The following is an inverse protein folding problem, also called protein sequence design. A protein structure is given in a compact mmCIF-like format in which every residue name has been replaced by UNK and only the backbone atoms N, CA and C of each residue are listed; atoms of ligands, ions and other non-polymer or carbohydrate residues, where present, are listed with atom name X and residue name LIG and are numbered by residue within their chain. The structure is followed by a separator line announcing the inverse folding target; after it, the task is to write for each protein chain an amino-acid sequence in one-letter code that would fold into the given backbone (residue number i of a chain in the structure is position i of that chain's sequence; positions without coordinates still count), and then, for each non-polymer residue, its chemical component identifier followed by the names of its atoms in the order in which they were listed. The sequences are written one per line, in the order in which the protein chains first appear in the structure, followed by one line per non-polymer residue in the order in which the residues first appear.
data_IF_076808537899
#
_entry.id   IF_076808537899
#
_cell.length_a   1.000
_cell.length_b   1.000
_cell.length_c   1.000
_cell.angle_alpha   90.00
_cell.angle_beta   90.00
_cell.angle_gamma   90.00
#
_symmetry.space_group_name_H-M   'P 1'
#
loop_
_entity.id
_entity.type
_entity.pdbx_description
1 polymer ?
#
# COMPACT_ATOMS: atom_id res chain seq x y z
N UNK A 1 54.59 0.25 -45.33
CA UNK A 1 53.63 0.02 -46.60
C UNK A 1 52.57 0.80 -46.35
N UNK A 2 52.89 1.92 -47.33
CA UNK A 2 51.86 3.08 -47.96
C UNK A 2 50.81 2.39 -48.23
N UNK A 3 49.45 2.86 -48.55
CA UNK A 3 49.25 4.55 -48.96
C UNK A 3 48.03 5.33 -48.18
N UNK A 4 47.98 6.72 -48.27
CA UNK A 4 46.48 7.41 -47.45
C UNK A 4 46.19 7.76 -49.46
N UNK A 5 44.49 7.89 -49.21
CA UNK A 5 43.75 9.03 -50.39
C UNK A 5 42.98 8.53 -50.22
N UNK A 6 41.24 9.34 -50.46
CA UNK A 6 40.55 10.29 -50.34
C UNK A 6 39.48 10.72 -49.76
N UNK A 7 38.44 11.03 -49.85
CA UNK A 7 38.00 13.07 -50.80
C UNK A 7 37.07 13.90 -49.86
N UNK A 8 37.64 14.77 -48.93
CA UNK A 8 37.25 15.64 -48.18
C UNK A 8 35.64 15.97 -48.30
N UNK A 9 35.19 17.18 -47.29
CA UNK A 9 34.17 17.65 -46.61
C UNK A 9 33.15 18.89 -47.08
N UNK A 10 31.53 19.27 -46.45
CA UNK A 10 31.48 20.39 -46.31
C UNK A 10 31.35 20.73 -44.50
N UNK A 11 31.92 21.66 -44.09
CA UNK A 11 31.63 23.76 -44.34
C UNK A 11 30.54 24.29 -43.77
N UNK A 12 30.78 25.17 -42.40
CA UNK A 12 30.33 26.12 -41.98
C UNK A 12 29.30 26.18 -42.08
N UNK A 13 28.36 26.81 -40.99
CA UNK A 13 27.84 28.64 -40.34
C UNK A 13 27.45 27.71 -38.91
N UNK A 14 28.13 28.39 -38.00
CA UNK A 14 27.81 29.75 -37.42
C UNK A 14 27.06 30.52 -37.11
N UNK A 15 26.47 30.58 -35.56
CA UNK A 15 26.57 31.85 -34.33
C UNK A 15 24.99 32.28 -34.41
N UNK A 16 24.70 32.16 -33.33
CA UNK A 16 23.94 33.19 -32.57
C UNK A 16 22.15 33.38 -32.14
N UNK A 17 22.12 33.50 -31.12
CA UNK A 17 20.24 33.43 -30.62
C UNK A 17 19.82 35.30 -30.17
N UNK A 18 18.95 35.74 -30.46
CA UNK A 18 18.34 36.73 -30.56
C UNK A 18 16.78 36.40 -29.52
N UNK A 19 17.17 37.55 -28.31
CA UNK A 19 16.02 37.40 -27.18
C UNK A 19 15.43 38.59 -27.67
N UNK A 20 13.54 38.64 -28.17
CA UNK A 20 12.69 39.64 -28.62
C UNK A 20 11.88 39.81 -26.64
N UNK A 21 12.09 41.00 -26.22
CA UNK A 21 11.42 41.48 -25.25
C UNK A 21 10.58 42.38 -26.07
N UNK A 22 9.06 42.26 -25.32
CA UNK A 22 7.98 43.70 -25.96
C UNK A 22 7.28 43.70 -24.82
N UNK A 23 6.57 44.91 -24.02
CA UNK A 23 5.31 45.35 -23.49
C UNK A 23 5.01 46.39 -23.76
N UNK A 24 3.73 47.18 -23.22
CA UNK A 24 2.31 46.16 -23.60
C UNK A 24 1.45 47.25 -24.21
N UNK A 25 -0.02 47.26 -23.58
CA UNK A 25 -0.70 47.50 -23.71
C UNK A 25 -1.46 48.34 -24.96
N UNK A 26 -3.02 48.62 -24.64
CA UNK A 26 -3.84 49.43 -25.69
C UNK A 26 -5.16 48.85 -26.38
N UNK A 27 -6.36 48.65 -25.87
CA UNK A 27 -7.21 48.62 -26.64
C UNK A 27 -7.45 48.27 -27.98
N UNK A 28 -8.41 47.15 -28.41
CA UNK A 28 -10.20 47.08 -28.38
C UNK A 28 -10.86 45.74 -28.07
N UNK A 29 -12.09 46.15 -27.72
CA UNK A 29 -13.27 46.31 -28.40
C UNK A 29 -14.51 45.19 -29.01
N UNK A 30 -14.54 44.08 -27.92
CA UNK A 30 -15.09 43.12 -28.34
C UNK A 30 -16.30 42.65 -28.84
N UNK A 31 -17.03 41.36 -28.86
CA UNK A 31 -18.13 41.33 -30.17
C UNK A 31 -18.31 39.56 -28.92
N UNK A 32 -19.43 39.36 -27.92
CA UNK A 32 -19.93 38.10 -27.73
C UNK A 32 -20.88 37.56 -28.41
N UNK A 33 -21.04 36.54 -29.24
CA UNK A 33 -21.87 35.72 -29.76
C UNK A 33 -22.79 35.28 -29.31
N UNK A 34 -24.09 35.58 -28.75
CA UNK A 34 -25.18 34.33 -27.75
C UNK A 34 -26.27 33.61 -28.25
N UNK A 35 -26.02 32.99 -27.70
CA UNK A 35 -26.87 31.98 -27.80
C UNK A 35 -28.47 31.76 -29.15
N UNK A 36 -28.57 30.48 -29.45
CA UNK A 36 -29.71 30.15 -29.66
C UNK A 36 -30.12 28.40 -29.66
N UNK A 37 -31.27 28.20 -29.18
CA UNK A 37 -31.62 26.90 -28.88
C UNK A 37 -33.28 26.68 -29.36
N UNK A 38 -33.69 25.36 -29.91
CA UNK A 38 -34.96 24.83 -30.48
C UNK A 38 -34.34 23.66 -30.74
N UNK A 39 -35.30 22.45 -30.18
CA UNK A 39 -34.66 21.54 -30.23
C UNK A 39 -35.72 20.52 -31.46
N UNK A 40 -35.60 19.32 -31.39
CA UNK A 40 -36.46 18.19 -32.11
C UNK A 40 -35.63 16.64 -32.45
N UNK A 41 -35.73 15.73 -31.36
CA UNK A 41 -36.30 14.27 -31.37
C UNK A 41 -35.18 13.44 -31.60
N UNK A 42 -35.64 12.29 -30.70
CA UNK A 42 -34.53 10.48 -31.20
C UNK A 42 -33.31 10.36 -30.93
N UNK A 43 -33.01 9.82 -29.91
CA UNK A 43 -32.74 8.56 -29.38
C UNK A 43 -31.10 8.47 -29.99
N UNK A 44 -30.41 8.08 -29.42
CA UNK A 44 -28.77 7.15 -28.63
C UNK A 44 -27.99 7.51 -27.36
N UNK A 45 -28.38 6.43 -26.79
CA UNK A 45 -28.15 5.84 -25.31
C UNK A 45 -26.57 5.90 -24.71
N UNK A 46 -26.48 6.25 -23.37
CA UNK A 46 -24.90 5.91 -22.23
C UNK A 46 -24.87 7.74 -22.82
N UNK A 47 -25.13 8.84 -21.96
CA UNK A 47 -25.02 8.75 -20.75
C UNK A 47 -23.76 8.30 -20.16
N UNK A 48 -22.85 9.22 -19.60
CA UNK A 48 -21.05 9.35 -18.79
C UNK A 48 -21.81 9.42 -17.63
N UNK A 49 -22.16 9.00 -16.66
CA UNK A 49 -22.97 8.79 -15.30
C UNK A 49 -21.59 9.22 -14.30
N UNK A 50 -21.88 10.62 -13.64
CA UNK A 50 -21.39 11.51 -12.44
C UNK A 50 -19.91 10.31 -11.92
N UNK A 51 -19.22 11.00 -11.78
CA UNK A 51 -18.06 10.40 -10.61
C UNK A 51 -18.64 10.76 -8.74
N UNK A 52 -19.05 9.33 -8.66
CA UNK A 52 -19.56 9.27 -7.01
C UNK A 52 -18.49 9.27 -6.56
N UNK A 53 -18.08 10.23 -5.77
CA UNK A 53 -16.64 10.56 -4.61
C UNK A 53 -17.33 8.81 -3.74
N UNK A 54 -17.18 7.69 -3.26
CA UNK A 54 -17.06 7.23 -2.51
C UNK A 54 -16.90 7.74 -1.27
N UNK A 55 -17.00 8.75 -0.95
CA UNK A 55 -16.97 8.92 0.72
C UNK A 55 -17.02 7.34 1.71
N UNK A 56 -16.59 6.80 1.89
CA UNK A 56 -16.75 5.26 2.61
C UNK A 56 -17.48 5.92 3.88
N UNK A 57 -18.75 5.94 3.89
CA UNK A 57 -18.92 6.90 5.37
C UNK A 57 -18.62 6.18 6.63
N UNK A 58 -17.96 7.25 7.39
CA UNK A 58 -17.58 6.73 8.92
C UNK A 58 -18.58 6.44 9.80
N UNK A 59 -18.88 4.73 9.47
CA UNK A 59 -19.89 4.48 10.36
C UNK A 59 -19.44 4.70 11.49
N UNK A 60 -21.11 5.25 12.45
CA UNK A 60 -20.09 5.53 13.88
C UNK A 60 -20.45 4.22 14.96
N UNK A 61 -18.96 3.64 14.66
CA UNK A 61 -18.66 1.84 15.28
C UNK A 61 -18.83 2.46 16.52
N UNK A 62 -20.21 1.87 17.04
CA UNK A 62 -20.56 1.89 18.64
C UNK A 62 -20.29 0.30 19.44
N UNK A 63 -18.75 0.92 20.35
CA UNK A 63 -17.91 0.08 21.09
C UNK A 63 -18.56 0.12 22.53
N UNK A 64 -20.07 0.29 22.53
CA UNK A 64 -20.80 -0.41 24.21
C UNK A 64 -20.75 -1.66 24.52
N UNK A 65 -20.43 -2.61 23.46
CA UNK A 65 -20.68 -3.89 23.93
C UNK A 65 -19.34 -4.38 23.86
N UNK A 66 -18.16 -4.14 23.50
CA UNK A 66 -17.06 -4.83 23.08
C UNK A 66 -16.37 -4.44 24.95
N UNK A 67 -16.12 -6.11 25.03
CA UNK A 67 -15.17 -6.48 26.01
C UNK A 67 -13.96 -6.49 25.52
N UNK A 68 -12.88 -6.18 26.40
CA UNK A 68 -11.75 -5.64 26.40
C UNK A 68 -10.70 -6.58 27.10
N UNK A 69 -9.75 -7.22 26.88
CA UNK A 69 -8.95 -7.92 28.42
C UNK A 69 -8.46 -7.10 28.85
N UNK A 70 -8.24 -7.31 30.19
CA UNK A 70 -7.99 -5.78 31.32
C UNK A 70 -6.41 -6.02 31.06
N UNK A 71 -6.14 -4.76 31.12
CA UNK A 71 -4.59 -3.87 31.17
C UNK A 71 -3.83 -4.40 31.71
N UNK A 72 -2.79 -4.80 31.55
CA UNK A 72 -1.42 -5.70 32.63
C UNK A 72 -1.21 -4.49 33.57
N UNK A 73 -0.94 -4.59 34.60
CA UNK A 73 -0.73 -3.56 35.89
C UNK A 73 0.83 -3.56 35.78
N UNK A 74 1.93 -4.60 35.41
CA UNK A 74 2.85 -4.51 35.40
C UNK A 74 3.32 -3.52 34.26
N UNK A 75 3.94 -2.31 34.25
CA UNK A 75 4.45 -1.73 33.72
C UNK A 75 5.97 -1.97 32.69
N UNK A 76 5.90 -2.08 31.43
CA UNK A 76 6.94 -2.31 31.07
C UNK A 76 8.01 -1.39 30.55
N UNK A 77 9.04 -1.53 30.65
CA UNK A 77 10.34 -0.60 30.49
C UNK A 77 10.53 -0.31 29.17
N UNK A 78 10.47 0.84 28.75
CA UNK A 78 10.94 1.42 27.09
C UNK A 78 12.06 0.74 26.89
N UNK A 79 13.08 -0.03 27.14
CA UNK A 79 14.24 -0.91 26.77
C UNK A 79 13.72 -2.30 26.12
N UNK A 80 12.51 -2.88 26.86
CA UNK A 80 12.08 -3.98 26.54
C UNK A 80 11.32 -4.34 25.50
N UNK A 81 10.58 -3.03 25.09
CA UNK A 81 9.74 -2.84 23.65
C UNK A 81 11.22 -2.64 22.91
N UNK A 82 11.93 -2.06 23.16
CA UNK A 82 12.58 -1.24 22.22
C UNK A 82 14.22 -2.67 21.49
N UNK A 83 14.24 -3.62 22.35
CA UNK A 83 14.69 -5.21 22.02
C UNK A 83 13.79 -5.72 21.44
N UNK A 84 12.37 -5.38 21.27
CA UNK A 84 11.90 -6.16 20.10
C UNK A 84 11.71 -5.19 19.19
N UNK A 85 11.84 -6.11 17.65
CA UNK A 85 12.31 -6.31 16.48
C UNK A 85 11.14 -5.95 15.56
N UNK A 86 10.27 -4.48 15.70
CA UNK A 86 8.77 -4.67 14.91
C UNK A 86 9.18 -4.15 13.79
N UNK A 87 8.60 -4.82 12.65
CA UNK A 87 8.72 -4.36 11.31
C UNK A 87 7.68 -4.52 10.52
N UNK A 88 7.41 -3.43 9.65
CA UNK A 88 6.64 -3.72 8.37
C UNK A 88 6.86 -4.69 7.49
N UNK A 89 6.38 -6.10 7.19
CA UNK A 89 6.62 -7.18 6.81
C UNK A 89 5.42 -6.95 5.12
N UNK A 90 6.14 -7.18 3.95
CA UNK A 90 5.20 -7.66 2.87
C UNK A 90 5.00 -8.64 2.65
N UNK A 91 3.49 -9.19 2.21
CA UNK A 91 3.11 -10.18 2.21
C UNK A 91 3.07 -11.05 0.67
N UNK A 92 3.88 -11.70 0.42
CA UNK A 92 4.49 -12.43 -0.89
C UNK A 92 3.95 -13.35 -1.01
N UNK A 93 3.39 -14.33 -0.33
CA UNK A 93 2.85 -15.69 -0.22
C UNK A 93 2.08 -16.07 0.50
N UNK A 94 0.79 -17.42 0.73
CA UNK A 94 -0.05 -16.92 1.89
C UNK A 94 -0.85 -18.54 1.50
N UNK A 95 -0.52 -19.90 2.10
CA UNK A 95 -1.22 -21.06 2.21
C UNK A 95 -1.69 -21.71 3.21
N UNK A 96 -3.00 -22.56 3.02
CA UNK A 96 -3.19 -23.42 4.12
C UNK A 96 -2.14 -24.37 4.74
N UNK A 97 -2.16 -24.61 5.82
CA UNK A 97 -1.47 -25.40 6.38
C UNK A 97 -2.40 -26.77 6.54
N UNK A 98 -1.94 -28.04 5.80
CA UNK A 98 -2.56 -28.97 5.86
C UNK A 98 -2.51 -29.96 6.82
N UNK A 99 -2.02 -29.60 8.01
CA UNK A 99 -2.32 -30.36 9.23
C UNK A 99 -3.00 -29.74 10.00
N UNK A 100 -3.48 -28.35 10.23
CA UNK A 100 -3.66 -27.59 10.85
C UNK A 100 -5.54 -26.78 10.48
N UNK A 101 -6.35 -26.85 11.41
CA UNK A 101 -7.86 -26.04 10.31
C UNK A 101 -7.27 -24.78 11.07
N UNK A 102 -6.71 -24.09 11.56
CA UNK A 102 -6.48 -23.11 11.64
C UNK A 102 -5.12 -21.83 11.52
N UNK A 103 -4.55 -22.60 11.29
CA UNK A 103 -3.13 -22.13 11.08
C UNK A 103 -3.24 -21.48 9.31
N UNK A 104 -2.48 -20.58 8.87
CA UNK A 104 -2.22 -20.42 7.51
C UNK A 104 -0.09 -19.86 7.93
N UNK A 105 0.33 -20.25 6.91
CA UNK A 105 1.54 -20.02 6.46
C UNK A 105 1.86 -18.90 5.65
N UNK A 106 2.89 -17.99 6.37
CA UNK A 106 3.06 -16.67 5.23
C UNK A 106 4.66 -17.06 4.95
N UNK A 107 4.55 -16.40 3.73
CA UNK A 107 6.03 -16.30 2.90
C UNK A 107 5.69 -14.41 2.89
N UNK A 108 7.11 -14.17 3.89
CA UNK A 108 7.10 -12.51 4.17
C UNK A 108 8.35 -11.96 4.14
N UNK A 109 8.46 -10.52 3.71
CA UNK A 109 9.74 -10.31 3.20
C UNK A 109 9.47 -9.13 4.07
N UNK A 110 10.77 -9.48 5.11
CA UNK A 110 11.18 -8.30 6.27
C UNK A 110 12.31 -7.15 5.59
N UNK A 111 12.54 -6.86 4.31
CA UNK A 111 13.71 -5.98 4.10
C UNK A 111 15.07 -6.98 4.03
N UNK A 112 15.36 -7.43 4.99
CA UNK A 112 16.42 -8.09 4.51
C UNK A 112 17.38 -8.99 3.27
N UNK A 113 16.32 -9.22 2.47
CA UNK A 113 16.29 -9.46 1.11
C UNK A 113 16.60 -11.45 1.57
N UNK A 114 16.15 -12.02 2.80
CA UNK A 114 15.60 -13.18 2.65
C UNK A 114 14.15 -13.36 2.88
N UNK A 115 13.50 -14.38 2.33
CA UNK A 115 12.21 -14.41 2.81
C UNK A 115 11.86 -15.32 3.98
N UNK A 116 10.65 -14.90 4.99
CA UNK A 116 11.09 -15.17 6.42
C UNK A 116 9.33 -15.95 6.49
N UNK A 117 9.59 -17.45 7.09
CA UNK A 117 8.12 -18.27 6.60
C UNK A 117 7.48 -17.93 7.99
N UNK A 118 6.67 -16.96 8.58
CA UNK A 118 5.79 -17.02 9.83
C UNK A 118 4.33 -17.98 9.75
N UNK A 119 4.10 -18.39 10.73
CA UNK A 119 2.53 -19.10 11.06
C UNK A 119 2.14 -18.56 11.78
N UNK A 120 0.66 -18.34 11.50
CA UNK A 120 -0.79 -17.63 12.42
C UNK A 120 -1.78 -18.22 12.37
N UNK A 121 -2.60 -17.96 13.22
CA UNK A 121 -3.65 -18.81 13.24
C UNK A 121 -5.01 -18.13 12.78
N UNK A 122 -4.97 -17.41 12.15
CA UNK A 122 -5.82 -16.61 11.51
C UNK A 122 -7.14 -16.97 10.50
N UNK A 123 -7.04 -18.02 9.96
CA UNK A 123 -7.79 -18.80 8.79
C UNK A 123 -9.19 -18.77 9.29
N UNK A 124 -9.48 -18.73 10.18
CA UNK A 124 -11.29 -18.19 10.58
C UNK A 124 -11.57 -16.56 10.31
N UNK A 125 -11.00 -16.33 10.01
CA UNK A 125 -10.57 -14.58 9.67
C UNK A 125 -10.77 -14.00 8.77
N UNK A 126 -9.40 -14.63 7.79
CA UNK A 126 -8.96 -14.11 6.37
C UNK A 126 -9.07 -15.32 6.01
N UNK A 127 -9.37 -15.01 4.43
CA UNK A 127 -9.08 -15.92 3.08
C UNK A 127 -7.32 -15.81 2.97
N UNK A 128 -6.44 -16.66 2.27
CA UNK A 128 -4.97 -16.62 2.09
C UNK A 128 -4.64 -15.45 0.64
N UNK A 129 -5.66 -15.39 0.34
CA UNK A 129 -5.76 -14.53 -1.22
C UNK A 129 -5.81 -12.98 -0.78
N UNK A 130 -6.74 -12.79 0.30
CA UNK A 130 -6.82 -11.36 0.32
C UNK A 130 -6.13 -10.79 1.26
N UNK A 131 -4.97 -11.82 1.64
CA UNK A 131 -3.62 -11.11 2.34
C UNK A 131 -2.44 -10.90 1.70
N UNK A 132 -2.45 -11.77 0.50
CA UNK A 132 -1.18 -11.52 -0.66
C UNK A 132 -1.01 -10.07 -0.47
N UNK A 133 -0.19 -9.74 -1.13
CA UNK A 133 0.35 -8.57 -1.39
C UNK A 133 0.68 -7.18 -0.04
N UNK A 134 -0.15 -7.30 0.76
CA UNK A 134 -0.68 -6.43 1.78
C UNK A 134 0.81 -6.54 2.91
N UNK A 135 1.07 -5.05 3.06
CA UNK A 135 1.75 -5.12 4.31
C UNK A 135 1.17 -4.88 5.82
N UNK A 136 2.16 -6.08 6.54
CA UNK A 136 1.23 -5.99 7.68
C UNK A 136 2.33 -5.68 8.81
N UNK A 137 2.02 -5.53 10.35
CA UNK A 137 3.18 -5.80 11.17
C UNK A 137 3.40 -7.15 11.81
N UNK A 138 4.96 -7.38 11.80
CA UNK A 138 5.33 -8.71 12.26
C UNK A 138 6.86 -7.93 13.46
N UNK A 139 6.60 -9.21 14.40
CA UNK A 139 8.36 -9.10 15.00
C UNK A 139 8.96 -10.25 14.46
N UNK A 140 10.51 -9.66 14.04
CA UNK A 140 11.32 -10.24 13.41
C UNK A 140 12.45 -11.41 14.47
N UNK A 141 12.35 -10.71 15.24
CA UNK A 141 13.39 -11.12 16.09
C UNK A 141 13.33 -11.82 17.38
N UNK A 142 12.34 -12.83 16.82
CA UNK A 142 11.95 -14.27 18.08
C UNK A 142 12.63 -15.66 17.50
N UNK A 143 12.97 -16.32 18.59
CA UNK A 143 13.49 -17.55 18.49
C UNK A 143 12.34 -18.19 16.97
N UNK A 144 13.09 -19.02 16.46
CA UNK A 144 11.99 -19.56 15.63
C UNK A 144 11.50 -21.05 16.27
N UNK A 145 10.07 -21.26 16.21
CA UNK A 145 9.10 -21.80 16.93
C UNK A 145 8.76 -23.28 15.95
N UNK A 146 9.06 -24.26 16.29
CA UNK A 146 8.42 -25.38 15.46
C UNK A 146 6.83 -25.91 15.43
N UNK A 147 6.34 -25.93 14.57
CA UNK A 147 4.76 -25.90 14.88
C UNK A 147 3.99 -26.75 13.67
N UNK A 148 3.78 -28.00 13.81
CA UNK A 148 3.35 -29.07 13.01
C UNK A 148 4.10 -29.16 11.98
N UNK A 149 6.34 -29.14 12.18
CA UNK A 149 6.73 -29.14 11.36
C UNK A 149 7.75 -28.28 10.29
N UNK A 150 6.77 -26.99 10.49
CA UNK A 150 7.57 -25.84 10.02
C UNK A 150 8.26 -24.79 11.06
N UNK A 151 9.18 -24.22 11.01
CA UNK A 151 9.84 -23.55 12.04
C UNK A 151 8.95 -21.72 11.75
N UNK A 152 8.47 -21.28 12.90
CA UNK A 152 7.39 -19.91 12.92
C UNK A 152 8.66 -19.11 12.90
N UNK A 153 9.00 -18.30 12.10
CA UNK A 153 10.79 -17.44 12.28
C UNK A 153 10.17 -15.63 12.55
N UNK A 154 8.94 -16.22 13.78
CA UNK A 154 8.75 -14.48 14.19
C UNK A 154 6.82 -14.66 14.62
N UNK A 155 6.41 -13.92 14.83
CA UNK A 155 5.00 -13.33 14.84
C UNK A 155 4.21 -12.07 14.45
N UNK A 156 3.04 -12.25 13.60
CA UNK A 156 2.08 -11.09 13.00
C UNK A 156 1.70 -10.61 14.31
N UNK A 157 1.45 -9.34 14.27
CA UNK A 157 1.01 -8.72 15.19
C UNK A 157 -0.87 -8.37 14.96
N UNK A 158 -2.02 -8.83 16.03
CA UNK A 158 -2.89 -8.77 14.81
C UNK A 158 -3.83 -8.15 16.77
N UNK A 159 -4.46 -7.51 16.72
CA UNK A 159 -5.78 -7.42 17.67
C UNK A 159 -6.49 -7.95 17.99
N UNK A 160 -7.37 -8.21 19.19
CA UNK A 160 -8.49 -9.43 19.59
C UNK A 160 -9.01 -8.36 20.10
N UNK A 161 -10.10 -8.93 20.40
CA UNK A 161 -11.74 -8.09 20.99
C UNK A 161 -12.86 -9.45 21.00
N UNK A 162 -13.67 -8.86 22.27
CA UNK A 162 -15.27 -9.82 22.30
C UNK A 162 -16.19 -8.69 22.01
N UNK A 163 -16.78 -8.98 20.80
CA UNK A 163 -18.14 -8.77 20.66
C UNK A 163 -19.06 -9.51 20.26
N UNK A 164 -20.28 -9.55 21.66
CA UNK A 164 -21.76 -9.68 21.24
C UNK A 164 -21.71 -11.99 21.51
N UNK A 165 -20.40 -11.94 22.40
CA UNK A 165 -20.00 -12.99 23.20
C UNK A 165 -19.32 -13.99 21.82
N UNK A 166 -18.41 -13.24 20.92
CA UNK A 166 -17.57 -13.64 19.72
C UNK A 166 -16.48 -13.10 19.86
N UNK A 167 -15.18 -14.17 19.27
CA UNK A 167 -13.83 -13.35 19.48
C UNK A 167 -13.65 -12.95 18.10
N UNK A 168 -13.45 -11.69 18.02
CA UNK A 168 -13.12 -10.84 16.70
C UNK A 168 -11.45 -10.49 17.00
N UNK A 169 -10.77 -10.86 15.76
CA UNK A 169 -9.43 -10.56 15.31
C UNK A 169 -9.33 -10.05 14.10
N UNK A 170 -8.65 -8.86 14.16
CA UNK A 170 -8.09 -7.75 13.33
C UNK A 170 -6.62 -7.78 12.99
N UNK A 171 -6.16 -8.37 12.14
CA UNK A 171 -4.86 -8.06 11.64
C UNK A 171 -4.41 -6.67 11.46
N UNK A 172 -2.74 -5.99 12.00
CA UNK A 172 -2.89 -5.18 12.02
C UNK A 172 -1.92 -4.62 10.30
N UNK A 173 -2.53 -4.43 9.72
CA UNK A 173 -2.07 -3.72 8.30
C UNK A 173 -1.89 -2.58 8.00
N UNK A 174 -1.07 -2.49 7.54
CA UNK A 174 -0.42 -0.22 7.51
C UNK A 174 -0.74 -0.44 5.55
N UNK A 175 -0.53 1.21 5.71
CA UNK A 175 -0.38 1.09 4.09
C UNK A 175 0.38 1.01 2.91
N UNK A 176 0.58 0.41 2.08
CA UNK A 176 1.57 -0.16 1.36
C UNK A 176 2.48 0.33 0.87
N UNK A 177 2.23 1.93 0.66
CA UNK A 177 3.21 3.08 0.32
C UNK A 177 4.73 2.73 1.54
N UNK A 178 4.60 1.93 2.65
CA UNK A 178 5.31 1.91 3.45
C UNK A 178 6.43 0.35 2.74
N UNK A 179 7.61 0.96 3.27
CA UNK A 179 8.62 -0.29 2.46
C UNK A 179 8.56 -1.43 3.50
N UNK A 180 8.95 -2.31 3.17
CA UNK A 180 9.08 -4.23 3.36
C UNK A 180 10.83 -3.68 4.53
N UNK A 181 10.58 -4.13 5.49
CA UNK A 181 11.75 -3.55 6.56
C UNK A 181 11.30 -2.14 7.39
N UNK A 182 10.72 -1.54 7.18
CA UNK A 182 10.64 -0.30 7.83
C UNK A 182 10.21 -0.65 8.91
N UNK A 183 11.07 -0.07 9.93
CA UNK A 183 11.04 -0.02 11.86
C UNK A 183 10.08 0.58 12.68
N UNK A 184 9.08 -0.01 13.26
CA UNK A 184 8.51 0.76 14.15
C UNK A 184 8.97 0.68 15.37
N UNK A 185 8.56 2.32 16.16
CA UNK A 185 9.11 2.45 17.44
C UNK A 185 8.25 3.05 18.02
#
# INVERSE_FOLDING_TARGET
MESKKLEKPCENATFQALQGVMKPDEETGGVFPTMKTLGGNDVSKKEEKTVITEEKAAEKIDFSNVKIEPLFEEMVDFETFAKSDYRAVKIKDCTTVPKSKKLLQFTLDDGSGADRTILSGIHEYYEPEELIGKTAIAIVNLPPRKMMGIDSCGMLISAVHEEDGKEGLNLLMVDDRIPAGAKLY
#
